data_IF_240045054952
#
_entry.id   IF_240045054952
#
_cell.length_a   1.000
_cell.length_b   1.000
_cell.length_c   1.000
_cell.angle_alpha   90.00
_cell.angle_beta   90.00
_cell.angle_gamma   90.00
#
_symmetry.space_group_name_H-M   'P 1'
#
loop_
_entity.id
_entity.type
_entity.pdbx_description
1 polymer ?
#
# COMPACT_ATOMS: atom_id res chain seq x y z
N UNK A 1 16.02 24.51 5.82
CA UNK A 1 15.79 22.97 5.09
C UNK A 1 15.55 22.03 5.98
N UNK A 2 14.38 20.91 5.80
CA UNK A 2 13.89 20.13 6.79
C UNK A 2 14.94 19.05 6.21
N UNK A 3 15.27 18.25 7.62
CA UNK A 3 15.82 16.92 7.05
C UNK A 3 15.01 16.11 5.99
N UNK A 4 15.91 15.29 5.62
CA UNK A 4 15.57 14.08 4.47
C UNK A 4 14.35 12.90 5.49
N UNK A 5 12.90 13.04 4.93
CA UNK A 5 12.09 11.95 5.40
C UNK A 5 12.83 10.44 5.21
N UNK A 6 12.88 9.71 5.84
CA UNK A 6 13.32 8.31 6.10
C UNK A 6 12.27 7.33 6.34
N UNK A 7 11.97 6.16 5.97
CA UNK A 7 11.07 5.08 5.72
C UNK A 7 11.33 3.94 6.27
N UNK A 8 11.58 3.20 7.61
CA UNK A 8 11.92 1.94 8.11
C UNK A 8 11.05 0.95 7.69
N UNK A 9 11.31 -0.16 7.22
CA UNK A 9 10.32 -1.06 6.70
C UNK A 9 11.18 -2.09 5.81
N UNK A 10 10.28 -3.19 5.32
CA UNK A 10 10.71 -4.47 4.37
C UNK A 10 10.22 -3.95 2.99
N UNK A 11 10.90 -4.51 2.09
CA UNK A 11 10.39 -5.33 0.98
C UNK A 11 9.62 -5.83 0.62
N UNK A 12 8.81 -6.52 0.12
CA UNK A 12 7.20 -7.02 -0.45
C UNK A 12 7.97 -8.35 -1.36
N UNK A 13 7.46 -9.25 -0.99
CA UNK A 13 7.64 -10.54 -2.42
C UNK A 13 6.14 -10.32 -3.09
N UNK A 14 5.83 -9.60 -3.81
CA UNK A 14 4.76 -9.26 -5.02
C UNK A 14 3.33 -10.74 -4.73
N UNK A 15 4.29 -11.43 -5.22
CA UNK A 15 3.38 -12.69 -5.29
C UNK A 15 2.76 -13.47 -4.43
N UNK A 16 3.75 -13.83 -3.27
CA UNK A 16 3.49 -14.23 -2.26
C UNK A 16 2.37 -13.58 -1.36
N UNK A 17 2.11 -11.94 -1.58
CA UNK A 17 1.69 -11.15 -1.06
C UNK A 17 0.56 -10.95 -1.24
N UNK A 18 0.00 -10.84 -3.24
CA UNK A 18 -1.14 -10.92 -3.66
C UNK A 18 -1.91 -12.31 -3.31
N UNK A 19 -1.41 -13.55 -3.19
CA UNK A 19 -1.74 -14.61 -3.13
C UNK A 19 -2.15 -15.01 -1.40
N UNK A 20 -1.52 -13.96 -0.36
CA UNK A 20 -1.97 -14.13 0.78
C UNK A 20 -2.92 -13.00 1.13
N UNK A 21 -3.51 -11.93 0.32
CA UNK A 21 -4.59 -10.93 0.05
C UNK A 21 -5.53 -11.63 -0.42
N UNK A 22 -5.58 -12.47 -1.30
CA UNK A 22 -6.49 -13.44 -1.92
C UNK A 22 -7.37 -14.48 -0.73
N UNK A 23 -5.96 -14.92 -0.42
CA UNK A 23 -6.42 -16.66 0.22
C UNK A 23 -7.30 -16.04 1.38
N UNK A 24 -7.06 -14.59 2.12
CA UNK A 24 -7.94 -14.15 3.29
C UNK A 24 -8.69 -12.99 3.03
N UNK A 25 -9.32 -13.10 1.84
CA UNK A 25 -10.60 -11.74 1.22
C UNK A 25 -9.89 -10.27 1.27
N UNK A 26 -8.57 -10.14 1.33
CA UNK A 26 -7.97 -8.89 1.84
C UNK A 26 -7.77 -7.93 0.27
N UNK A 27 -8.39 -8.76 -0.32
CA UNK A 27 -8.21 -7.76 -1.93
C UNK A 27 -9.27 -6.49 -1.51
N UNK A 28 -9.19 -5.47 -2.30
CA UNK A 28 -10.00 -4.35 -2.44
C UNK A 28 -10.30 -3.91 -4.22
N UNK A 29 -11.20 -3.66 -4.00
CA UNK A 29 -12.13 -2.88 -5.32
C UNK A 29 -12.76 -1.10 -5.09
N UNK A 30 -12.22 -0.80 -5.74
CA UNK A 30 -12.75 0.25 -6.00
C UNK A 30 -14.41 0.88 -7.22
N UNK A 31 -14.80 1.33 -7.19
CA UNK A 31 -15.88 1.66 -7.79
C UNK A 31 -15.51 3.43 -8.85
N UNK A 32 -15.26 2.73 -9.87
CA UNK A 32 -14.34 3.58 -10.77
C UNK A 32 -15.90 4.06 -12.33
N UNK A 33 -15.91 5.18 -12.49
CA UNK A 33 -16.72 5.88 -13.11
C UNK A 33 -16.31 4.76 -14.52
N UNK A 34 -17.06 4.65 -15.48
CA UNK A 34 -16.72 3.95 -17.38
C UNK A 34 -16.31 4.91 -17.56
N UNK A 35 -15.06 5.69 -18.12
CA UNK A 35 -14.65 6.10 -18.95
C UNK A 35 -14.58 5.61 -20.18
N UNK A 36 -15.50 5.01 -20.58
CA UNK A 36 -15.78 4.54 -22.33
C UNK A 36 -15.74 5.72 -23.27
N UNK A 37 -14.55 6.46 -23.42
CA UNK A 37 -14.16 6.99 -24.59
C UNK A 37 -15.26 7.01 -25.98
N UNK A 38 -16.11 8.00 -25.45
CA UNK A 38 -17.21 7.61 -27.12
C UNK A 38 -16.41 8.64 -27.56
N UNK A 39 -16.00 7.61 -28.64
CA UNK A 39 -15.23 7.97 -30.25
C UNK A 39 -16.20 7.60 -31.11
N UNK A 40 -17.24 8.93 -31.28
CA UNK A 40 -17.62 9.74 -32.17
C UNK A 40 -19.21 8.91 -32.46
N UNK A 41 -20.46 9.02 -32.18
CA UNK A 41 -21.38 9.15 -33.06
C UNK A 41 -22.40 10.16 -32.57
N UNK A 42 -23.44 11.04 -33.06
CA UNK A 42 -24.35 11.82 -33.43
C UNK A 42 -25.41 11.26 -32.50
N UNK A 43 -26.26 12.17 -31.93
CA UNK A 43 -27.10 12.77 -31.60
C UNK A 43 -28.37 11.33 -30.24
N UNK A 44 -28.22 12.28 -29.04
CA UNK A 44 -29.41 12.49 -28.63
C UNK A 44 -29.28 12.47 -27.65
N UNK A 45 -29.73 13.80 -26.25
CA UNK A 45 -29.42 14.22 -25.08
C UNK A 45 -30.51 12.73 -24.34
N UNK A 46 -29.68 12.07 -23.79
CA UNK A 46 -30.76 10.78 -23.00
C UNK A 46 -29.56 10.63 -21.92
N UNK A 47 -30.34 11.37 -20.64
CA UNK A 47 -29.22 10.94 -18.94
C UNK A 47 -29.23 9.83 -18.85
N UNK A 48 -27.38 9.61 -19.36
CA UNK A 48 -26.67 8.22 -19.37
C UNK A 48 -26.19 7.89 -17.99
N UNK A 49 -27.58 7.24 -17.19
CA UNK A 49 -27.02 6.99 -15.61
C UNK A 49 -25.23 6.61 -15.84
N UNK A 50 -24.32 7.16 -15.01
CA UNK A 50 -23.35 6.78 -15.06
C UNK A 50 -23.03 5.12 -14.74
N UNK A 51 -21.83 4.57 -15.57
CA UNK A 51 -21.74 3.14 -15.23
C UNK A 51 -20.31 3.36 -14.37
N UNK A 52 -20.26 2.11 -13.59
CA UNK A 52 -19.57 2.39 -13.23
C UNK A 52 -18.79 0.71 -13.01
N UNK A 53 -17.63 0.24 -13.44
CA UNK A 53 -16.79 -0.97 -13.02
C UNK A 53 -16.04 -0.70 -11.64
N UNK A 54 -16.13 -2.49 -11.08
CA UNK A 54 -15.41 -2.66 -9.75
C UNK A 54 -14.22 -2.48 -10.03
N UNK A 55 -12.62 -1.73 -10.11
CA UNK A 55 -11.63 -2.04 -10.47
C UNK A 55 -10.89 -2.33 -9.53
N UNK A 56 -10.19 -3.19 -9.46
CA UNK A 56 -9.12 -3.70 -8.32
C UNK A 56 -8.12 -2.61 -7.95
N UNK A 57 -8.23 -2.37 -6.81
CA UNK A 57 -7.01 -1.69 -6.34
C UNK A 57 -5.98 -2.19 -5.28
N UNK A 58 -4.79 -2.15 -5.90
CA UNK A 58 -3.80 -2.30 -5.52
C UNK A 58 -3.12 -1.52 -4.21
N UNK A 59 -3.26 -0.54 -4.50
CA UNK A 59 -2.79 0.22 -3.09
C UNK A 59 -3.96 0.05 -1.65
N UNK A 60 -5.03 0.01 -1.76
CA UNK A 60 -6.11 -0.68 -0.62
C UNK A 60 -5.87 -1.53 -0.35
N UNK A 61 -5.63 -2.73 -1.48
CA UNK A 61 -5.36 -4.27 -1.31
C UNK A 61 -4.22 -4.52 -0.06
N UNK A 62 -3.22 -3.72 -0.26
CA UNK A 62 -1.69 -3.32 0.06
C UNK A 62 -1.57 -3.06 1.33
N UNK A 63 -2.75 -2.26 1.70
CA UNK A 63 -3.05 -1.51 3.01
C UNK A 63 -3.58 -2.20 3.70
N UNK A 64 -4.76 -3.46 3.07
CA UNK A 64 -5.44 -4.35 4.02
C UNK A 64 -5.01 -5.04 4.33
N UNK A 65 -4.28 -5.67 3.35
CA UNK A 65 -3.13 -7.04 4.05
C UNK A 65 -1.97 -6.61 5.18
N UNK A 66 -1.61 -5.39 5.04
CA UNK A 66 -0.33 -4.95 6.05
C UNK A 66 -0.87 -4.41 7.51
N UNK A 67 -2.35 -4.18 7.59
CA UNK A 67 -3.28 -3.33 8.51
C UNK A 67 -3.60 -4.72 9.38
N UNK A 68 -4.04 -5.76 8.49
CA UNK A 68 -4.34 -6.78 9.26
C UNK A 68 -3.18 -7.91 9.89
N UNK A 69 -1.74 -7.86 8.62
CA UNK A 69 -0.81 -8.58 9.14
C UNK A 69 0.08 -7.80 10.72
N UNK A 70 -0.14 -6.33 10.87
CA UNK A 70 0.24 -5.86 11.82
C UNK A 70 -0.14 -5.82 12.87
N UNK A 71 -2.09 -6.00 12.79
CA UNK A 71 -2.99 -5.69 14.49
C UNK A 71 -2.60 -7.20 14.42
N UNK A 72 -2.59 -8.64 13.96
CA UNK A 72 -2.08 -9.94 14.34
C UNK A 72 -1.57 -10.31 15.44
N UNK A 73 -0.05 -9.08 15.34
CA UNK A 73 0.90 -9.00 16.45
C UNK A 73 0.80 -7.94 17.84
N UNK A 74 -0.44 -7.63 17.21
CA UNK A 74 -0.29 -6.39 18.68
C UNK A 74 -0.56 -4.67 18.33
N UNK A 75 0.19 -4.59 16.86
CA UNK A 75 0.41 -3.42 16.51
C UNK A 75 -0.63 -2.57 15.69
N UNK A 76 -0.98 -1.58 16.89
CA UNK A 76 -2.55 -1.05 16.37
C UNK A 76 -2.47 -0.15 15.53
N UNK A 77 -1.44 0.42 15.29
CA UNK A 77 -1.18 1.79 14.80
C UNK A 77 -0.21 1.93 13.62
N UNK A 78 -0.50 1.52 12.45
CA UNK A 78 0.34 2.23 11.70
C UNK A 78 0.05 3.25 10.93
N UNK A 79 0.89 4.36 11.37
CA UNK A 79 0.88 5.96 10.46
C UNK A 79 -0.11 5.17 9.54
N UNK A 80 -1.13 6.69 9.74
CA UNK A 80 -2.36 6.89 8.59
C UNK A 80 -1.60 7.06 7.20
N UNK A 81 0.00 7.47 7.32
CA UNK A 81 0.30 8.36 5.97
C UNK A 81 1.33 7.02 5.83
N UNK A 82 1.19 5.72 6.29
CA UNK A 82 2.47 4.48 6.13
C UNK A 82 1.29 3.83 5.18
N UNK A 83 0.30 4.27 4.53
CA UNK A 83 -0.47 4.23 3.24
C UNK A 83 0.80 4.34 1.88
N UNK A 84 1.96 3.69 2.16
CA UNK A 84 2.74 3.63 0.98
C UNK A 84 2.95 2.92 -0.25
N UNK A 85 2.31 3.34 -1.09
CA UNK A 85 2.46 2.47 -2.83
C UNK A 85 4.10 3.07 -3.40
N UNK A 86 4.60 2.51 -3.54
CA UNK A 86 5.91 2.13 -4.02
C UNK A 86 6.79 2.76 -4.07
N UNK A 87 8.43 2.54 -4.18
CA UNK A 87 9.17 3.53 -4.42
C UNK A 87 9.77 3.28 -5.76
N UNK A 88 9.51 3.85 -6.54
CA UNK A 88 10.09 3.43 -7.56
C UNK A 88 11.78 4.51 -8.20
N UNK A 89 12.24 3.63 -8.19
CA UNK A 89 14.07 2.99 -8.48
C UNK A 89 13.99 3.02 -9.93
N UNK A 90 13.81 3.09 -10.77
CA UNK A 90 14.30 3.17 -12.33
C UNK A 90 13.24 1.65 -13.23
N UNK A 91 12.10 1.56 -12.95
CA UNK A 91 11.26 0.95 -13.85
C UNK A 91 11.16 -0.49 -13.05
N UNK A 92 11.44 -0.68 -11.56
CA UNK A 92 11.21 -1.58 -10.97
C UNK A 92 9.75 -1.45 -9.72
N UNK A 93 9.08 -1.66 -9.87
CA UNK A 93 8.14 -1.46 -8.62
C UNK A 93 8.13 -2.23 -7.62
N UNK A 94 9.27 -1.97 -6.63
CA UNK A 94 9.21 -2.61 -5.35
C UNK A 94 8.08 -2.32 -4.12
N UNK A 95 7.01 -2.96 -3.98
CA UNK A 95 6.45 -2.74 -3.12
C UNK A 95 6.67 -2.42 -1.34
N UNK A 96 7.01 -1.76 -0.97
CA UNK A 96 7.38 -1.47 0.46
C UNK A 96 6.50 -1.40 1.51
N UNK A 97 6.83 -1.99 2.64
CA UNK A 97 6.02 -1.90 3.94
C UNK A 97 7.00 -0.90 4.90
N UNK A 98 6.49 0.22 4.73
CA UNK A 98 6.84 1.21 6.10
C UNK A 98 6.02 0.78 7.50
N UNK A 99 6.74 1.03 8.58
CA UNK A 99 6.20 0.85 10.15
C UNK A 99 6.56 2.24 10.37
N UNK A 100 7.07 3.00 10.37
CA UNK A 100 7.67 4.52 11.05
C UNK A 100 8.41 5.54 9.64
N UNK A 101 8.15 6.32 10.31
CA UNK A 101 9.47 7.22 9.54
C UNK A 101 10.39 8.20 10.68
N UNK A 102 11.53 8.28 10.16
CA UNK A 102 12.75 8.88 11.26
C UNK A 102 11.60 10.82 11.60
N UNK A 103 10.46 10.27 11.83
CA UNK A 103 9.78 11.48 12.08
C UNK A 103 8.59 11.63 13.00
N UNK A 104 8.63 9.81 13.01
CA UNK A 104 7.69 9.21 13.80
C UNK A 104 8.54 8.53 14.90
N UNK A 105 9.81 8.32 15.22
CA UNK A 105 10.82 7.25 15.92
C UNK A 105 9.60 6.94 17.46
N UNK A 106 9.16 8.16 18.14
CA UNK A 106 8.17 8.28 19.15
C UNK A 106 6.94 7.30 19.43
N UNK A 107 6.73 6.69 17.92
CA UNK A 107 5.33 5.64 17.76
C UNK A 107 5.94 4.17 16.84
N UNK A 108 7.38 4.58 17.10
CA UNK A 108 7.85 3.10 16.59
C UNK A 108 7.95 1.98 17.53
N UNK A 109 7.73 0.26 16.73
CA UNK A 109 7.27 -0.47 17.68
C UNK A 109 8.38 -0.97 18.64
N UNK A 110 8.14 -1.61 19.52
CA UNK A 110 9.23 -2.06 20.39
C UNK A 110 10.11 -3.20 20.04
N UNK A 111 11.66 -2.96 20.07
CA UNK A 111 12.50 -4.42 19.17
C UNK A 111 11.80 -5.69 19.38
N UNK A 112 10.63 -5.89 20.57
CA UNK A 112 10.32 -7.19 21.03
C UNK A 112 9.11 -7.47 20.03
N UNK A 113 8.12 -6.28 19.48
CA UNK A 113 6.43 -6.14 18.35
C UNK A 113 7.59 -7.00 17.12
N UNK A 114 9.06 -5.76 16.85
CA UNK A 114 9.47 -5.80 15.31
C UNK A 114 10.00 -7.05 14.81
N UNK A 115 10.93 -8.26 16.07
CA UNK A 115 10.43 -9.40 15.97
C UNK A 115 9.51 -10.66 15.97
N UNK A 116 8.73 -10.09 16.76
CA UNK A 116 7.01 -10.78 16.46
C UNK A 116 6.56 -10.72 14.95
N UNK A 117 6.80 -9.77 14.74
CA UNK A 117 6.00 -9.04 13.57
C UNK A 117 7.36 -10.11 11.70
N UNK A 118 8.30 -10.08 12.40
CA UNK A 118 9.44 -10.35 11.19
C UNK A 118 8.87 -11.92 10.98
N UNK A 119 9.04 -12.96 12.44
CA UNK A 119 8.54 -13.91 12.27
C UNK A 119 7.15 -14.36 11.70
N UNK A 120 6.55 -13.32 11.64
CA UNK A 120 4.74 -13.41 11.46
C UNK A 120 4.98 -13.23 9.77
N UNK A 121 5.41 -12.17 9.32
CA UNK A 121 5.56 -12.11 7.96
C UNK A 121 6.87 -12.99 6.97
N UNK A 122 7.46 -13.38 7.60
CA UNK A 122 8.35 -14.99 7.52
C UNK A 122 7.31 -16.18 7.40
N UNK A 123 6.59 -16.04 8.42
CA UNK A 123 5.93 -17.43 7.96
C UNK A 123 4.47 -17.03 7.34
N UNK A 124 3.69 -15.69 7.20
CA UNK A 124 2.34 -15.71 6.34
C UNK A 124 2.91 -15.68 4.88
N UNK A 125 3.98 -14.24 4.25
CA UNK A 125 4.51 -14.14 2.99
C UNK A 125 5.62 -14.22 2.70
N UNK A 126 6.33 -15.04 3.52
CA UNK A 126 8.07 -15.53 3.27
C UNK A 126 9.07 -14.59 3.14
N UNK A 127 8.82 -13.69 3.55
CA UNK A 127 9.29 -12.83 4.28
C UNK A 127 10.72 -12.67 4.75
N UNK A 128 11.78 -12.86 4.41
CA UNK A 128 12.83 -13.23 5.10
C UNK A 128 13.81 -12.15 5.67
N UNK A 129 13.99 -10.96 4.88
CA UNK A 129 14.88 -9.77 5.24
C UNK A 129 14.72 -9.20 6.43
N UNK A 130 15.85 -8.47 6.84
CA UNK A 130 15.30 -7.59 7.79
C UNK A 130 15.39 -6.16 7.63
N UNK A 131 13.99 -5.46 8.07
CA UNK A 131 13.45 -4.23 7.86
C UNK A 131 14.67 -3.07 7.95
N UNK A 132 14.77 -2.25 7.02
CA UNK A 132 15.81 -1.64 6.17
C UNK A 132 15.56 0.23 6.25
N UNK A 133 16.10 1.37 6.02
CA UNK A 133 15.91 2.32 5.76
C UNK A 133 15.64 3.03 4.05
N UNK A 134 14.57 3.42 4.02
CA UNK A 134 15.03 3.80 2.75
C UNK A 134 14.25 5.13 2.69
N UNK A 135 15.37 5.86 1.99
CA UNK A 135 15.17 7.37 1.90
C UNK A 135 13.76 7.80 1.12
N UNK A 136 13.19 8.61 0.95
CA UNK A 136 11.71 9.53 0.50
C UNK A 136 12.62 10.66 -0.95
N UNK A 137 13.17 10.10 -1.84
CA UNK A 137 13.35 11.04 -2.94
C UNK A 137 12.46 11.06 -4.34
N UNK A 138 11.80 12.34 -4.30
CA UNK A 138 11.25 13.05 -5.14
C UNK A 138 9.58 12.35 -4.93
N UNK A 139 9.18 12.65 -4.51
CA UNK A 139 7.22 12.10 -4.04
C UNK A 139 7.14 11.49 -5.25
N UNK A 140 7.03 11.08 -5.53
CA UNK A 140 5.63 10.00 -6.87
C UNK A 140 5.09 9.39 -5.73
N UNK A 141 4.75 9.52 -4.45
CA UNK A 141 4.03 9.41 -3.12
C UNK A 141 2.65 10.50 -3.23
N UNK A 142 1.82 10.27 -4.52
CA UNK A 142 0.42 11.00 -4.39
C UNK A 142 -0.49 10.28 -3.66
N UNK A 143 -0.80 10.86 -2.46
CA UNK A 143 -1.99 10.30 -2.30
C UNK A 143 -2.94 10.95 -3.41
N UNK A 144 -3.72 10.09 -4.31
CA UNK A 144 -5.25 10.19 -5.27
C UNK A 144 -6.18 10.86 -4.06
N UNK A 145 -5.73 12.02 -3.20
CA UNK A 145 -7.02 13.38 -2.90
C UNK A 145 -7.51 13.42 -4.41
N UNK A 146 -8.05 12.72 -5.31
CA UNK A 146 -9.40 13.37 -5.90
C UNK A 146 -10.20 14.75 -5.47
N UNK A 147 -9.10 16.11 -6.10
CA UNK A 147 -9.90 17.17 -6.23
C UNK A 147 -9.59 18.17 -7.41
#
# INVERSE_FOLDING_TARGET
MQPPLYHYGWEIDWKKFAKYAEDNDLRAYVRQEDDEDDEDDDEEDEETEPNFVLTYDESLTVLKVLGTLARDVGIRRLPSECALASVLGRGTIVPFFALYSNYQLAEAPSRAQLLVLQDHLRARIGETESPKWLPDYDFRWRRRCWQ
#
